data_IF_503777419381
#
_entry.id   IF_503777419381
#
_cell.length_a   1.000
_cell.length_b   1.000
_cell.length_c   1.000
_cell.angle_alpha   90.00
_cell.angle_beta   90.00
_cell.angle_gamma   90.00
#
_symmetry.space_group_name_H-M   'P 1'
#
loop_
_entity.id
_entity.type
_entity.pdbx_description
1 polymer ?
#
# COMPACT_ATOMS: atom_id res chain seq x y z
N UNK A 1 -18.66 45.81 33.48
CA UNK A 1 -19.18 44.22 33.94
C UNK A 1 -18.44 43.22 33.07
N UNK A 2 -17.03 42.96 33.04
CA UNK A 2 -16.47 42.12 32.02
C UNK A 2 -15.62 41.34 32.80
N UNK A 3 -15.86 39.59 33.04
CA UNK A 3 -15.00 38.75 32.95
C UNK A 3 -15.54 37.17 33.01
N UNK A 4 -15.29 36.67 32.18
CA UNK A 4 -14.84 35.46 31.95
C UNK A 4 -15.91 34.31 31.76
N UNK A 5 -16.26 34.05 30.62
CA UNK A 5 -17.11 32.38 30.59
C UNK A 5 -15.70 31.79 30.01
N UNK A 6 -14.80 31.44 31.12
CA UNK A 6 -14.13 30.78 30.32
C UNK A 6 -14.32 28.78 30.97
N UNK A 7 -14.28 27.78 30.24
CA UNK A 7 -13.91 26.61 30.39
C UNK A 7 -15.28 25.15 30.14
N UNK A 8 -15.94 25.66 28.93
CA UNK A 8 -16.47 24.47 28.76
C UNK A 8 -15.46 23.83 27.56
N UNK A 9 -14.18 23.33 28.17
CA UNK A 9 -13.52 22.07 27.32
C UNK A 9 -14.18 21.47 26.55
N UNK A 10 -13.80 21.08 25.30
CA UNK A 10 -14.50 20.55 24.99
C UNK A 10 -14.00 18.96 25.05
N UNK A 11 -14.90 17.83 24.99
CA UNK A 11 -15.31 16.61 25.33
C UNK A 11 -13.83 15.89 24.63
N UNK A 12 -13.35 15.33 25.03
CA UNK A 12 -12.22 14.36 24.05
C UNK A 12 -13.65 13.56 23.45
N UNK A 13 -13.10 13.66 21.98
CA UNK A 13 -13.99 12.50 20.83
C UNK A 13 -13.23 11.30 20.66
N UNK A 14 -13.22 10.67 22.27
CA UNK A 14 -12.55 9.30 21.75
C UNK A 14 -12.76 8.48 22.77
N UNK A 15 -13.96 8.85 24.22
CA UNK A 15 -13.99 7.44 24.97
C UNK A 15 -15.03 6.34 23.68
N UNK A 16 -14.32 5.42 23.59
CA UNK A 16 -14.75 4.55 23.48
C UNK A 16 -15.79 3.93 23.59
N UNK A 17 -16.81 3.29 23.20
CA UNK A 17 -18.41 3.08 24.14
C UNK A 17 -17.34 2.09 24.96
N UNK A 18 -17.69 2.10 26.10
CA UNK A 18 -17.72 1.05 27.77
C UNK A 18 -17.95 -0.69 26.74
N UNK A 19 -16.88 -1.06 26.48
CA UNK A 19 -17.68 -2.47 26.18
C UNK A 19 -18.70 -2.90 26.78
N UNK A 20 -19.59 -3.04 25.46
CA UNK A 20 -20.82 -3.70 25.47
C UNK A 20 -20.35 -5.13 26.04
N UNK A 21 -21.02 -5.73 28.06
CA UNK A 21 -20.46 -6.57 27.88
C UNK A 21 -21.21 -7.89 27.73
N UNK A 22 -20.97 -8.34 26.24
CA UNK A 22 -21.66 -9.14 25.83
C UNK A 22 -22.09 -10.31 26.88
N UNK A 23 -23.21 -10.66 27.11
CA UNK A 23 -23.44 -11.55 28.13
C UNK A 23 -23.26 -13.19 27.81
N UNK A 24 -22.51 -13.42 28.45
CA UNK A 24 -21.83 -14.60 28.12
C UNK A 24 -22.79 -15.82 28.69
N UNK A 25 -23.36 -16.61 28.14
CA UNK A 25 -23.98 -17.98 28.40
C UNK A 25 -23.71 -18.18 29.39
N UNK A 26 -24.34 -17.87 30.53
CA UNK A 26 -23.90 -18.68 31.81
C UNK A 26 -23.56 -17.77 33.10
N UNK A 27 -23.38 -16.37 33.18
CA UNK A 27 -23.38 -15.40 33.84
C UNK A 27 -24.83 -14.49 33.82
N UNK A 28 -24.73 -13.91 35.04
CA UNK A 28 -25.52 -12.91 35.03
C UNK A 28 -25.34 -11.75 34.17
N UNK A 29 -25.99 -11.07 33.90
CA UNK A 29 -26.72 -9.61 33.32
C UNK A 29 -26.44 -8.66 34.32
N UNK A 30 -26.26 -7.49 34.27
CA UNK A 30 -26.88 -6.44 35.06
C UNK A 30 -28.06 -6.42 35.30
N UNK A 31 -29.19 -6.43 34.59
CA UNK A 31 -30.13 -6.63 34.80
C UNK A 31 -30.92 -7.25 35.11
N UNK A 32 -30.31 -8.56 35.62
CA UNK A 32 -31.24 -9.89 35.78
C UNK A 32 -31.54 -9.54 37.37
N UNK A 33 -32.06 -10.31 38.03
CA UNK A 33 -32.62 -10.15 39.46
C UNK A 33 -31.56 -10.91 40.39
N UNK A 34 -30.91 -10.66 41.31
CA UNK A 34 -30.45 -11.33 42.77
C UNK A 34 -31.41 -12.55 42.99
N UNK A 35 -30.81 -13.82 43.14
CA UNK A 35 -31.46 -14.82 43.84
C UNK A 35 -32.05 -14.70 45.29
N UNK A 36 -33.50 -14.61 45.65
CA UNK A 36 -33.84 -14.18 46.99
C UNK A 36 -33.25 -15.23 48.11
N UNK A 37 -32.68 -16.13 47.79
CA UNK A 37 -31.33 -16.59 49.00
C UNK A 37 -29.93 -15.87 48.92
N UNK A 38 -29.71 -15.13 48.35
CA UNK A 38 -28.20 -13.59 48.32
C UNK A 38 -28.67 -12.74 48.35
N UNK A 39 -30.30 -12.17 48.83
CA UNK A 39 -30.70 -11.20 48.99
C UNK A 39 -30.24 -10.47 50.14
N UNK A 40 -30.13 -11.09 50.82
CA UNK A 40 -29.82 -10.82 52.30
C UNK A 40 -28.43 -11.35 52.90
N UNK A 41 -27.65 -12.18 51.80
CA UNK A 41 -26.14 -12.62 52.35
C UNK A 41 -25.17 -11.64 52.49
N UNK A 42 -24.85 -11.10 53.35
CA UNK A 42 -23.14 -10.29 53.44
C UNK A 42 -22.31 -11.21 53.45
N UNK A 43 -21.22 -11.21 53.07
CA UNK A 43 -19.96 -11.39 53.46
C UNK A 43 -19.39 -11.44 54.57
N UNK A 44 -19.10 -12.22 55.48
CA UNK A 44 -18.65 -12.24 56.76
C UNK A 44 -17.09 -12.36 56.53
N UNK A 45 -15.98 -11.61 57.22
CA UNK A 45 -15.01 -11.80 56.99
C UNK A 45 -14.53 -12.98 57.76
N UNK A 46 -13.24 -13.25 57.28
CA UNK A 46 -12.82 -14.77 58.09
C UNK A 46 -12.08 -13.92 59.44
N UNK A 47 -12.08 -14.97 60.31
CA UNK A 47 -10.87 -14.76 61.72
C UNK A 47 -9.40 -14.32 61.03
N UNK A 48 -8.65 -13.68 61.78
CA UNK A 48 -7.42 -13.18 61.50
C UNK A 48 -6.16 -13.51 62.55
N UNK A 49 -5.50 -13.92 62.47
CA UNK A 49 -4.18 -13.84 63.24
C UNK A 49 -3.61 -12.66 63.48
N UNK A 50 -3.40 -11.84 64.29
CA UNK A 50 -2.69 -10.23 64.17
C UNK A 50 -1.09 -10.96 63.50
N UNK A 51 -0.12 -11.99 64.84
CA UNK A 51 1.14 -12.36 64.28
C UNK A 51 1.33 -12.87 63.07
N UNK A 52 0.36 -13.90 62.23
CA UNK A 52 0.68 -14.25 61.06
C UNK A 52 0.66 -13.42 59.89
N UNK A 53 -0.91 -12.41 60.41
CA UNK A 53 -1.21 -11.49 59.17
C UNK A 53 0.15 -10.10 59.31
N UNK A 54 0.81 -9.93 60.24
CA UNK A 54 2.08 -8.37 60.08
C UNK A 54 3.00 -9.41 59.78
N UNK A 55 3.79 -10.86 59.65
CA UNK A 55 4.42 -11.27 58.72
C UNK A 55 4.09 -11.30 57.16
N UNK A 56 2.88 -11.88 57.15
CA UNK A 56 2.42 -12.12 55.75
C UNK A 56 2.35 -10.42 55.01
N UNK A 57 2.20 -9.78 55.70
CA UNK A 57 2.15 -8.23 55.19
C UNK A 57 3.13 -8.01 54.48
N UNK A 58 4.27 -7.76 55.58
CA UNK A 58 5.79 -7.70 55.40
C UNK A 58 6.30 -8.48 54.41
N UNK A 59 6.20 -10.07 54.09
CA UNK A 59 6.52 -10.81 53.04
C UNK A 59 6.24 -9.88 51.59
N UNK A 60 4.52 -10.15 51.61
CA UNK A 60 4.25 -9.37 50.56
C UNK A 60 4.45 -7.81 50.40
N UNK A 61 4.91 -6.94 51.01
CA UNK A 61 5.75 -5.48 50.93
C UNK A 61 6.90 -6.07 50.17
N UNK A 62 8.02 -6.79 50.70
CA UNK A 62 9.02 -7.17 50.26
C UNK A 62 8.76 -7.54 48.77
N UNK A 63 8.12 -8.81 48.31
CA UNK A 63 7.99 -9.47 47.59
C UNK A 63 7.55 -8.21 46.05
N UNK A 64 6.65 -7.58 46.65
CA UNK A 64 6.10 -6.71 45.76
C UNK A 64 7.37 -5.75 45.47
N UNK A 65 8.09 -4.75 45.85
CA UNK A 65 8.96 -4.08 45.96
C UNK A 65 9.96 -5.07 45.16
N UNK A 66 10.45 -6.34 44.98
CA UNK A 66 11.30 -6.97 44.34
C UNK A 66 10.93 -7.41 43.25
N UNK A 67 9.28 -8.41 42.79
CA UNK A 67 8.76 -7.43 41.50
C UNK A 67 8.60 -6.67 40.78
N UNK A 68 8.64 -5.24 41.81
CA UNK A 68 8.37 -3.90 40.97
C UNK A 68 9.80 -3.58 40.39
N UNK A 69 11.07 -4.07 40.57
CA UNK A 69 12.29 -3.25 40.13
C UNK A 69 12.22 -4.52 39.13
N UNK A 70 11.97 -6.14 39.60
CA UNK A 70 12.35 -6.68 38.00
C UNK A 70 11.34 -6.32 36.66
N UNK A 71 10.25 -5.68 37.07
CA UNK A 71 9.21 -5.29 35.67
C UNK A 71 9.81 -4.10 35.51
N UNK A 72 10.39 -3.25 36.47
CA UNK A 72 11.18 -1.76 35.72
C UNK A 72 12.31 -2.45 34.64
N UNK A 73 13.39 -3.24 35.39
CA UNK A 73 14.19 -3.91 34.03
C UNK A 73 13.77 -4.21 33.45
N UNK A 74 13.21 -5.62 32.89
CA UNK A 74 12.17 -5.62 32.10
C UNK A 74 11.52 -4.81 30.86
N UNK A 75 10.77 -3.53 31.39
CA UNK A 75 10.72 -2.38 30.71
C UNK A 75 11.41 -2.01 30.53
N UNK A 76 13.09 -1.31 30.64
CA UNK A 76 14.35 -0.73 30.29
C UNK A 76 14.35 -1.69 29.19
N UNK A 77 14.72 -2.99 29.14
CA UNK A 77 15.37 -4.27 28.28
C UNK A 77 14.36 -3.82 26.67
N UNK A 78 13.06 -3.80 27.11
CA UNK A 78 11.99 -3.70 26.04
C UNK A 78 11.73 -2.43 25.32
N UNK A 79 12.63 -1.67 25.92
CA UNK A 79 12.54 -0.28 25.32
C UNK A 79 13.90 -0.17 24.57
N UNK A 80 15.17 -0.47 25.21
CA UNK A 80 16.39 -0.64 24.46
C UNK A 80 16.67 -1.14 23.46
N UNK A 81 15.73 -2.37 23.48
CA UNK A 81 15.52 -3.65 21.88
C UNK A 81 14.80 -2.88 21.06
N UNK A 82 13.82 -2.26 21.38
CA UNK A 82 12.56 -1.14 20.55
C UNK A 82 13.45 -0.01 20.50
N UNK A 83 14.52 0.37 20.64
CA UNK A 83 15.63 1.10 20.30
C UNK A 83 16.40 1.29 18.98
N UNK A 84 17.45 0.02 19.75
CA UNK A 84 18.10 -1.10 18.65
C UNK A 84 17.85 -0.82 17.56
N UNK A 85 16.22 -1.12 17.53
CA UNK A 85 15.31 -1.89 16.49
C UNK A 85 15.38 -0.91 15.35
N UNK A 86 15.14 0.43 16.08
CA UNK A 86 15.34 1.50 15.36
C UNK A 86 15.94 2.35 14.73
N UNK A 87 16.86 2.41 15.70
CA UNK A 87 17.85 3.60 15.14
C UNK A 87 19.43 3.00 16.26
N UNK A 88 19.55 1.85 15.79
CA UNK A 88 20.71 0.96 16.30
C UNK A 88 21.60 0.58 14.77
N UNK A 89 22.53 1.15 15.75
CA UNK A 89 24.19 1.07 14.46
C UNK A 89 24.35 0.42 13.54
N UNK A 90 23.82 -1.08 14.13
CA UNK A 90 23.95 -2.29 12.58
C UNK A 90 22.50 -1.90 11.60
N UNK A 91 21.04 -1.53 12.09
CA UNK A 91 20.18 -0.77 11.23
C UNK A 91 20.06 0.18 10.86
N UNK A 92 20.71 1.37 11.05
CA UNK A 92 21.26 2.31 10.18
C UNK A 92 22.08 2.09 8.61
N UNK A 93 23.32 1.24 9.39
CA UNK A 93 24.36 0.74 8.72
C UNK A 93 23.82 -0.35 7.46
N UNK A 94 22.69 -0.88 7.68
CA UNK A 94 22.50 -1.88 6.95
C UNK A 94 21.08 -1.21 6.03
N UNK A 95 20.51 0.28 6.27
CA UNK A 95 19.46 0.67 5.42
C UNK A 95 20.68 1.51 4.86
N UNK A 96 21.98 1.96 4.89
CA UNK A 96 22.92 2.90 3.87
C UNK A 96 23.45 1.71 3.39
N UNK A 97 23.60 0.55 3.63
CA UNK A 97 24.43 -0.69 2.38
C UNK A 97 23.03 -0.73 1.32
N UNK A 98 21.82 -0.75 1.87
CA UNK A 98 20.95 -1.33 1.37
C UNK A 98 19.98 0.02 0.16
N UNK A 99 20.67 1.10 0.56
CA UNK A 99 20.20 2.61 -0.40
C UNK A 99 21.07 2.54 -1.53
N UNK A 100 22.55 2.04 -0.97
CA UNK A 100 24.08 2.06 -1.77
C UNK A 100 23.89 1.29 -3.29
N UNK A 101 23.31 -0.04 -2.87
CA UNK A 101 22.83 -1.34 -3.55
C UNK A 101 21.87 -0.70 -4.79
N UNK A 102 21.07 -0.79 -3.59
CA UNK A 102 19.42 0.43 -4.68
C UNK A 102 20.12 0.97 -5.99
N UNK A 103 21.17 2.29 -5.53
CA UNK A 103 21.58 3.25 -6.75
C UNK A 103 22.36 2.63 -7.76
N UNK A 104 23.33 1.25 -6.93
CA UNK A 104 24.28 0.60 -7.51
C UNK A 104 23.02 -0.24 -8.79
N UNK A 105 22.18 -0.87 -8.41
CA UNK A 105 21.34 -1.73 -9.27
C UNK A 105 20.52 -0.41 -10.58
N UNK A 106 20.37 0.49 -9.51
CA UNK A 106 19.34 1.21 -10.67
C UNK A 106 20.30 2.43 -11.55
N UNK A 107 21.89 2.15 -11.54
CA UNK A 107 22.85 2.67 -12.31
C UNK A 107 23.15 1.76 -13.60
N UNK A 108 22.99 0.53 -13.00
CA UNK A 108 23.30 -0.38 -14.03
C UNK A 108 22.09 -0.80 -14.74
N UNK A 109 20.54 -0.73 -13.96
CA UNK A 109 19.74 -0.75 -15.05
C UNK A 109 19.23 0.39 -15.77
N UNK A 110 19.81 1.56 -15.82
CA UNK A 110 19.48 2.56 -16.68
C UNK A 110 20.56 2.91 -17.93
N UNK A 111 22.01 1.97 -17.42
CA UNK A 111 23.11 1.68 -18.59
C UNK A 111 22.35 1.02 -19.37
N UNK A 112 22.20 -0.79 -19.04
CA UNK A 112 21.77 -1.61 -19.59
C UNK A 112 20.45 -1.41 -20.47
N UNK A 113 19.59 -0.40 -20.26
CA UNK A 113 18.66 0.35 -21.22
C UNK A 113 18.93 1.43 -22.05
N UNK A 114 20.23 2.16 -21.98
CA UNK A 114 20.76 2.99 -22.80
C UNK A 114 21.41 1.91 -23.96
N UNK A 115 21.69 0.80 -23.57
CA UNK A 115 22.61 -0.16 -24.17
C UNK A 115 21.43 -1.04 -24.95
N UNK A 116 20.35 -1.49 -24.99
CA UNK A 116 19.01 -1.53 -25.29
C UNK A 116 18.40 -0.34 -26.75
N UNK A 117 18.54 0.49 -25.95
CA UNK A 117 17.90 1.85 -26.81
C UNK A 117 18.90 1.79 -28.35
N UNK A 118 19.94 1.88 -28.14
CA UNK A 118 20.95 1.95 -29.32
C UNK A 118 20.83 0.65 -30.45
N UNK A 119 20.93 -0.49 -29.50
CA UNK A 119 20.29 -1.49 -30.50
C UNK A 119 18.47 -1.11 -31.30
N UNK A 120 18.03 -0.68 -30.44
CA UNK A 120 17.05 -0.77 -30.98
C UNK A 120 16.54 0.31 -32.40
N UNK A 121 17.39 1.88 -31.77
CA UNK A 121 17.69 2.73 -33.17
C UNK A 121 18.68 1.90 -33.81
N UNK A 122 19.39 1.11 -33.87
CA UNK A 122 20.13 0.82 -35.26
C UNK A 122 19.38 -0.20 -35.78
N UNK A 123 18.04 -0.73 -35.25
CA UNK A 123 17.04 -1.62 -35.66
C UNK A 123 16.01 -1.12 -36.38
N UNK A 124 15.56 -0.17 -35.98
CA UNK A 124 14.57 0.80 -36.53
C UNK A 124 15.19 1.71 -37.81
N UNK A 125 16.57 1.90 -38.06
CA UNK A 125 17.25 2.47 -39.19
C UNK A 125 16.82 1.70 -40.41
N UNK A 126 17.37 0.14 -39.81
CA UNK A 126 17.13 -0.89 -40.98
C UNK A 126 16.02 -1.30 -41.54
N UNK A 127 14.84 -1.36 -40.72
CA UNK A 127 13.27 -0.96 -40.84
C UNK A 127 13.13 -0.64 -41.84
N UNK A 128 13.16 1.28 -41.93
CA UNK A 128 13.10 2.41 -42.08
C UNK A 128 13.68 2.17 -43.96
N UNK A 129 14.92 1.45 -43.87
CA UNK A 129 15.56 1.61 -45.27
C UNK A 129 14.85 0.34 -45.88
N UNK A 130 14.63 -0.76 -45.26
CA UNK A 130 13.43 -1.75 -45.67
C UNK A 130 11.83 -1.55 -46.31
N UNK A 131 11.71 -0.56 -45.20
CA UNK A 131 10.12 -0.03 -45.87
C UNK A 131 9.97 1.12 -47.05
N UNK A 132 11.40 1.82 -46.94
CA UNK A 132 11.75 2.52 -47.99
C UNK A 132 11.97 2.09 -49.49
N UNK A 133 12.75 0.95 -49.64
CA UNK A 133 12.75 0.09 -50.81
C UNK A 133 11.35 -0.73 -51.30
N UNK A 134 10.77 -1.11 -49.98
CA UNK A 134 9.12 -1.87 -50.62
C UNK A 134 8.33 -0.47 -50.87
N UNK A 135 8.45 0.31 -50.71
CA UNK A 135 7.50 1.69 -50.86
C UNK A 135 7.37 2.14 -52.14
N UNK A 136 9.44 1.79 -52.45
CA UNK A 136 9.86 2.40 -53.97
C UNK A 136 9.52 1.17 -55.39
N UNK A 137 9.11 0.37 -54.55
CA UNK A 137 8.40 -0.68 -55.77
C UNK A 137 7.32 -0.88 -55.60
N UNK A 138 6.60 -0.82 -54.59
CA UNK A 138 5.01 -0.54 -54.70
C UNK A 138 4.59 0.71 -56.08
N UNK A 139 5.70 1.61 -55.76
CA UNK A 139 5.48 2.66 -56.48
C UNK A 139 5.13 2.54 -57.81
N UNK A 140 6.46 1.94 -58.15
CA UNK A 140 6.30 1.44 -59.54
C UNK A 140 5.57 0.54 -60.04
N UNK A 141 5.35 -0.49 -59.31
CA UNK A 141 4.01 -0.97 -59.56
C UNK A 141 2.66 -0.28 -59.95
N UNK A 142 2.25 0.76 -59.16
CA UNK A 142 1.32 1.58 -59.36
C UNK A 142 1.27 2.21 -60.28
N UNK A 143 2.35 3.19 -60.67
CA UNK A 143 2.96 3.69 -61.72
C UNK A 143 2.29 2.49 -63.34
N UNK A 144 3.14 1.82 -63.46
CA UNK A 144 2.56 1.00 -64.33
C UNK A 144 0.71 0.14 -64.49
N UNK A 145 0.35 0.17 -63.49
CA UNK A 145 -1.11 -0.05 -63.34
C UNK A 145 -1.96 0.88 -63.73
N UNK A 146 -1.29 2.36 -63.21
CA UNK A 146 -1.72 3.60 -64.02
C UNK A 146 -1.94 3.84 -64.94
N UNK A 147 -0.43 3.39 -65.49
CA UNK A 147 -0.49 4.18 -66.90
C UNK A 147 -0.95 2.67 -67.76
N UNK A 148 -1.40 1.83 -67.64
CA UNK A 148 -1.75 0.42 -68.49
C UNK A 148 -3.75 1.00 -68.31
N UNK A 149 -4.25 1.42 -66.98
CA UNK A 149 -5.41 2.12 -67.05
C UNK A 149 -5.60 3.43 -67.64
N UNK A 150 -5.04 4.32 -67.57
CA UNK A 150 -5.04 5.81 -68.67
C UNK A 150 -5.16 4.91 -70.03
N UNK A 151 -4.35 4.25 -70.53
CA UNK A 151 -4.45 4.03 -71.70
C UNK A 151 -5.31 3.11 -72.54
N UNK A 152 -6.39 2.49 -71.83
CA UNK A 152 -7.52 1.48 -71.72
C UNK A 152 -8.78 2.69 -71.91
N UNK A 153 -8.43 3.74 -70.72
CA UNK A 153 -9.85 4.64 -70.57
C UNK A 153 -9.07 6.11 -72.11
N UNK A 154 -8.10 5.76 -72.64
CA UNK A 154 -8.26 7.09 -73.68
C UNK A 154 -8.52 6.13 -75.07
N UNK A 155 -8.54 4.55 -75.14
CA UNK A 155 -9.22 4.00 -76.13
C UNK A 155 -10.50 4.18 -76.34
N UNK A 156 -10.94 3.52 -74.85
CA UNK A 156 -12.32 3.89 -75.02
C UNK A 156 -13.24 5.46 -75.66
N UNK A 157 -12.35 6.20 -75.13
CA UNK A 157 -13.49 7.62 -75.42
C UNK A 157 -12.72 7.63 -76.65
N UNK A 158 -11.68 7.19 -77.26
CA UNK A 158 -11.20 7.57 -78.87
C UNK A 158 -12.34 6.71 -79.95
N UNK A 159 -12.55 5.36 -79.01
CA UNK A 159 -13.88 4.24 -79.49
C UNK A 159 -15.36 5.35 -79.63
N UNK A 160 -15.82 5.53 -78.23
CA UNK A 160 -16.50 7.39 -78.44
C UNK A 160 -16.54 7.69 -79.11
N UNK A 161 -15.69 8.83 -79.42
CA UNK A 161 -15.71 9.72 -80.14
C UNK A 161 -16.30 9.31 -81.33
N UNK A 162 -15.48 7.92 -82.17
CA UNK A 162 -15.58 7.45 -83.25
C UNK A 162 -17.46 7.19 -83.16
N UNK A 163 -17.74 6.70 -82.87
CA UNK A 163 -18.98 6.27 -82.60
C UNK A 163 -20.10 7.19 -82.48
N UNK A 164 -19.66 8.25 -81.57
CA UNK A 164 -20.37 10.05 -81.77
C UNK A 164 -20.70 10.39 -83.39
N UNK A 165 -19.73 10.42 -83.75
CA UNK A 165 -20.23 10.52 -85.37
C UNK A 165 -20.64 10.05 -86.16
N UNK A 166 -21.22 8.65 -85.78
CA UNK A 166 -22.45 7.96 -86.63
C UNK A 166 -23.79 8.06 -85.49
N UNK A 167 -23.95 8.76 -84.66
CA UNK A 167 -24.90 9.15 -84.04
C UNK A 167 -25.45 10.46 -84.41
N UNK A 168 -26.64 10.01 -84.38
CA UNK A 168 -27.82 11.23 -84.90
C UNK A 168 -28.25 11.94 -84.29
N UNK A 169 -27.51 13.30 -84.84
CA UNK A 169 -27.65 14.64 -84.37
C UNK A 169 -29.62 15.47 -84.51
#
# INVERSE_FOLDING_TARGET
MLRVLGGLGARPAGRLPAPLLLPTRGRKTRHDPPAKSKAGRVATPPAVDPTEFFVLTERYRQYRQTVRALRLEFMSEVRKKLHEARAGVQAERKAQEDAAEHRELMAWNQAENQRLHELRLARLRQEALEQERRQAEEAVLQAREAQAWAQLKEQEVLQLQEEAKTVIS
#
